data_IF_757705580566
#
_entry.id   IF_757705580566
#
_cell.length_a   1.000
_cell.length_b   1.000
_cell.length_c   1.000
_cell.angle_alpha   90.00
_cell.angle_beta   90.00
_cell.angle_gamma   90.00
#
_symmetry.space_group_name_H-M   'P 1'
#
loop_
_entity.id
_entity.type
_entity.pdbx_description
1 polymer ?
#
# COMPACT_ATOMS: atom_id res chain seq x y z
N UNK A 1 -3.24 -37.27 7.70
CA UNK A 1 -2.69 -35.36 8.02
C UNK A 1 -3.74 -35.06 9.08
N UNK A 2 -2.58 -34.30 10.23
CA UNK A 2 -3.46 -33.82 11.21
C UNK A 2 -4.81 -32.33 10.74
N UNK A 3 -5.86 -32.57 11.07
CA UNK A 3 -6.46 -31.14 10.34
C UNK A 3 -6.12 -29.91 11.61
N UNK A 4 -5.33 -29.21 11.05
CA UNK A 4 -5.09 -28.56 12.12
C UNK A 4 -7.13 -28.00 12.71
N UNK A 5 -6.47 -27.96 14.32
CA UNK A 5 -7.02 -27.61 15.27
C UNK A 5 -7.18 -26.30 15.73
N UNK A 6 -6.92 -25.41 14.90
CA UNK A 6 -6.79 -24.08 15.21
C UNK A 6 -7.97 -23.38 15.44
N UNK A 7 -8.43 -22.51 16.27
CA UNK A 7 -10.49 -22.21 16.43
C UNK A 7 -10.42 -21.32 16.07
N UNK A 8 -11.86 -21.07 15.20
CA UNK A 8 -12.06 -20.25 14.15
C UNK A 8 -13.27 -19.79 14.58
N UNK A 9 -13.88 -18.62 13.97
CA UNK A 9 -15.09 -17.99 14.69
C UNK A 9 -15.60 -17.14 13.18
N UNK A 10 -16.66 -17.57 13.12
CA UNK A 10 -17.84 -17.05 11.99
C UNK A 10 -18.16 -15.80 12.29
N UNK A 11 -17.76 -14.79 11.25
CA UNK A 11 -18.12 -13.12 11.14
C UNK A 11 -19.92 -13.24 10.28
N UNK A 12 -21.09 -13.12 10.51
CA UNK A 12 -22.11 -13.03 9.64
C UNK A 12 -23.04 -11.70 9.79
N UNK A 13 -23.24 -11.69 8.60
CA UNK A 13 -24.12 -9.97 8.28
C UNK A 13 -25.26 -10.69 6.98
N UNK A 14 -26.33 -9.63 6.94
CA UNK A 14 -26.85 -10.13 5.88
C UNK A 14 -27.84 -8.83 5.52
N UNK A 15 -28.29 -9.03 4.31
CA UNK A 15 -29.36 -8.40 3.69
C UNK A 15 -31.06 -8.38 4.39
N UNK A 16 -32.43 -7.96 4.17
CA UNK A 16 -33.10 -7.80 4.62
C UNK A 16 -33.95 -9.03 4.06
N UNK A 17 -33.57 -9.38 2.72
CA UNK A 17 -34.00 -10.80 2.08
C UNK A 17 -33.22 -11.91 2.71
N UNK A 18 -32.42 -11.89 3.40
CA UNK A 18 -31.01 -12.89 3.77
C UNK A 18 -31.39 -13.03 5.34
N UNK A 19 -31.37 -12.34 6.05
CA UNK A 19 -31.99 -11.96 7.71
C UNK A 19 -32.31 -13.31 8.39
N UNK A 20 -33.46 -13.61 8.17
CA UNK A 20 -34.24 -14.54 8.03
C UNK A 20 -33.35 -16.01 7.84
N UNK A 21 -32.71 -16.46 7.42
CA UNK A 21 -31.78 -17.44 6.77
C UNK A 21 -30.52 -17.61 7.87
N UNK A 22 -30.06 -15.98 7.56
CA UNK A 22 -28.92 -15.74 8.72
C UNK A 22 -29.13 -16.26 9.94
N UNK A 23 -30.50 -16.18 10.53
CA UNK A 23 -30.73 -16.02 11.93
C UNK A 23 -30.60 -17.53 11.99
N UNK A 24 -31.11 -18.55 11.46
CA UNK A 24 -31.87 -19.59 11.00
C UNK A 24 -30.15 -20.62 11.23
N UNK A 25 -29.39 -20.08 10.46
CA UNK A 25 -28.28 -20.48 10.41
C UNK A 25 -27.51 -20.26 11.98
N UNK A 26 -27.52 -19.15 12.05
CA UNK A 26 -26.32 -18.65 13.56
C UNK A 26 -26.87 -19.68 14.47
N UNK A 27 -28.64 -20.06 14.21
CA UNK A 27 -28.78 -20.74 16.02
C UNK A 27 -28.28 -22.28 15.55
N UNK A 28 -28.17 -22.88 14.23
CA UNK A 28 -27.59 -24.20 14.02
C UNK A 28 -26.05 -24.31 14.27
N UNK A 29 -25.27 -22.80 14.06
CA UNK A 29 -23.83 -23.04 14.68
C UNK A 29 -23.37 -22.53 16.09
N UNK A 30 -24.46 -22.22 16.31
CA UNK A 30 -24.92 -22.87 18.29
C UNK A 30 -25.05 -23.69 18.77
N UNK A 31 -26.10 -24.56 17.99
CA UNK A 31 -25.65 -25.71 19.00
C UNK A 31 -25.00 -26.43 18.32
N UNK A 32 -24.14 -26.28 17.57
CA UNK A 32 -22.72 -26.86 17.45
C UNK A 32 -21.57 -26.62 17.83
N UNK A 33 -22.01 -25.53 19.13
CA UNK A 33 -20.50 -24.84 20.08
C UNK A 33 -19.66 -24.08 19.10
N UNK A 34 -20.68 -24.01 17.52
CA UNK A 34 -19.26 -22.79 17.23
C UNK A 34 -19.26 -21.17 17.27
N UNK A 35 -18.40 -20.42 17.65
CA UNK A 35 -18.40 -19.02 17.67
C UNK A 35 -18.43 -18.48 16.51
N UNK A 36 -19.23 -17.18 16.43
CA UNK A 36 -19.81 -16.38 15.62
C UNK A 36 -19.82 -15.32 16.46
N UNK A 37 -19.79 -14.06 15.59
CA UNK A 37 -20.05 -13.03 15.36
C UNK A 37 -20.99 -11.92 14.44
N UNK A 38 -22.52 -11.43 14.66
CA UNK A 38 -23.12 -11.18 14.30
C UNK A 38 -23.25 -9.83 13.96
N UNK A 39 -23.03 -8.75 12.74
CA UNK A 39 -22.86 -7.59 12.60
C UNK A 39 -24.42 -7.38 12.39
N UNK A 40 -25.72 -8.13 11.96
CA UNK A 40 -26.59 -7.70 11.59
C UNK A 40 -27.50 -7.57 10.31
N UNK A 41 -28.24 -6.76 10.63
CA UNK A 41 -28.41 -6.63 8.60
C UNK A 41 -28.38 -5.15 8.44
N UNK A 42 -27.61 -4.82 6.99
CA UNK A 42 -27.50 -3.80 6.22
C UNK A 42 -27.82 -3.77 5.23
N UNK A 43 -27.32 -2.72 3.96
CA UNK A 43 -27.83 -3.34 2.54
C UNK A 43 -26.83 -4.46 2.05
N UNK A 44 -27.36 -4.85 1.33
CA UNK A 44 -25.95 -6.10 0.74
C UNK A 44 -24.71 -5.79 0.11
N UNK A 45 -24.69 -4.70 -0.03
CA UNK A 45 -23.20 -4.24 -0.13
C UNK A 45 -22.26 -3.93 1.17
N UNK A 46 -23.13 -3.47 2.05
CA UNK A 46 -21.99 -3.24 3.21
C UNK A 46 -21.90 -4.64 3.85
N UNK A 47 -23.42 -5.71 4.09
CA UNK A 47 -22.82 -7.10 4.91
C UNK A 47 -21.45 -7.40 3.99
N UNK A 48 -21.98 -7.43 2.93
CA UNK A 48 -20.64 -8.52 2.38
C UNK A 48 -19.36 -7.61 2.06
N UNK A 49 -19.19 -6.27 2.26
CA UNK A 49 -17.94 -5.64 2.77
C UNK A 49 -17.27 -5.52 3.97
N UNK A 50 -18.68 -5.80 5.26
CA UNK A 50 -17.88 -5.59 6.41
C UNK A 50 -17.49 -7.04 7.22
N UNK A 51 -18.16 -7.58 6.66
CA UNK A 51 -17.46 -9.42 6.51
C UNK A 51 -16.70 -9.62 5.99
N UNK A 52 -16.25 -9.68 4.84
CA UNK A 52 -14.92 -9.41 3.57
C UNK A 52 -13.80 -8.74 4.36
N UNK A 53 -14.05 -7.32 5.14
CA UNK A 53 -13.05 -6.65 5.83
C UNK A 53 -12.27 -7.69 6.77
N UNK A 54 -13.53 -8.03 7.87
CA UNK A 54 -12.93 -8.85 8.86
C UNK A 54 -12.31 -10.02 8.82
N UNK A 55 -12.98 -10.88 7.71
CA UNK A 55 -11.89 -11.94 7.12
C UNK A 55 -10.81 -11.54 6.94
N UNK A 56 -10.24 -10.57 5.85
CA UNK A 56 -9.07 -10.12 5.49
C UNK A 56 -8.25 -9.87 6.17
N UNK A 57 -9.10 -9.04 7.79
CA UNK A 57 -7.80 -8.26 8.57
C UNK A 57 -7.03 -9.21 9.18
N UNK A 58 -8.02 -10.71 9.52
CA UNK A 58 -7.81 -12.01 10.08
C UNK A 58 -6.44 -12.37 9.58
N UNK A 59 -6.16 -12.50 8.29
CA UNK A 59 -5.09 -13.38 7.59
C UNK A 59 -3.52 -12.48 7.89
N UNK A 60 -3.81 -11.35 8.13
CA UNK A 60 -2.28 -10.36 8.69
C UNK A 60 -1.83 -11.06 10.11
N UNK A 61 -3.25 -11.16 10.67
CA UNK A 61 -2.48 -11.40 12.37
C UNK A 61 -2.66 -12.58 12.82
N UNK A 62 -1.21 -13.59 13.04
CA UNK A 62 -1.07 -14.79 13.54
C UNK A 62 -1.52 -14.75 14.73
N UNK A 63 -1.83 -14.37 15.83
CA UNK A 63 -2.13 -14.33 17.06
C UNK A 63 -3.39 -14.38 17.29
N UNK A 64 -4.70 -13.88 16.39
CA UNK A 64 -6.16 -14.07 16.21
C UNK A 64 -6.62 -15.87 15.59
N UNK A 65 -7.75 -16.02 16.26
CA UNK A 65 -8.86 -17.31 16.15
C UNK A 65 -8.70 -17.11 14.60
N UNK A 66 -8.48 -18.16 13.50
CA UNK A 66 -8.88 -18.11 11.73
C UNK A 66 -10.58 -17.15 11.88
N UNK A 67 -11.26 -16.15 11.10
CA UNK A 67 -11.97 -15.59 10.79
C UNK A 67 -12.52 -16.18 9.52
N UNK A 68 -13.53 -16.72 9.52
CA UNK A 68 -14.92 -16.87 8.47
C UNK A 68 -15.76 -16.49 8.01
N UNK A 69 -16.18 -16.17 7.19
CA UNK A 69 -17.39 -15.61 6.88
C UNK A 69 -18.51 -16.07 6.52
N UNK A 70 -20.13 -15.80 6.76
CA UNK A 70 -21.08 -16.13 6.42
C UNK A 70 -22.25 -15.14 6.04
N UNK A 71 -22.46 -14.85 4.71
CA UNK A 71 -23.13 -13.89 4.11
C UNK A 71 -24.58 -13.96 3.42
N UNK A 72 -25.34 -13.72 3.74
CA UNK A 72 -26.91 -13.87 3.12
C UNK A 72 -27.37 -12.74 2.52
N UNK A 73 -28.06 -12.82 1.34
CA UNK A 73 -29.12 -11.70 0.36
C UNK A 73 -30.08 -12.46 -0.23
N UNK A 74 -30.69 -11.86 -0.66
CA UNK A 74 -31.74 -12.30 -1.88
C UNK A 74 -31.21 -13.36 -2.45
N UNK A 75 -30.05 -13.34 -3.46
CA UNK A 75 -29.52 -14.33 -4.03
C UNK A 75 -28.19 -15.34 -3.60
N UNK A 76 -28.16 -14.53 -2.76
CA UNK A 76 -26.48 -14.64 -2.51
C UNK A 76 -25.16 -13.65 -2.98
N UNK A 77 -25.16 -13.60 -4.29
CA UNK A 77 -24.01 -13.23 -5.45
C UNK A 77 -23.79 -11.93 -5.03
N UNK A 78 -24.59 -11.01 -4.82
CA UNK A 78 -24.33 -9.55 -4.35
C UNK A 78 -23.74 -9.31 -3.47
N UNK A 79 -23.89 -10.63 -1.97
CA UNK A 79 -22.70 -10.20 -1.02
C UNK A 79 -21.67 -11.06 -1.67
N UNK A 80 -21.99 -11.56 -1.72
CA UNK A 80 -20.75 -12.67 -2.29
C UNK A 80 -19.52 -11.52 -2.86
N UNK A 81 -20.18 -10.51 -4.08
CA UNK A 81 -19.27 -9.82 -4.92
C UNK A 81 -18.75 -8.86 -3.96
N UNK A 82 -18.99 -8.47 -3.23
CA UNK A 82 -18.56 -7.35 -2.09
C UNK A 82 -17.61 -7.79 -1.49
N UNK A 83 -17.83 -9.28 -0.84
CA UNK A 83 -17.06 -9.75 0.21
C UNK A 83 -15.83 -10.02 -0.89
N UNK A 84 -15.50 -10.44 -1.71
CA UNK A 84 -14.65 -10.54 -2.49
C UNK A 84 -13.24 -9.38 -2.77
N UNK A 85 -14.05 -7.99 -2.80
CA UNK A 85 -13.24 -6.85 -2.70
C UNK A 85 -11.96 -6.77 -1.78
N UNK A 86 -12.29 -7.23 -0.56
CA UNK A 86 -11.15 -7.56 0.04
C UNK A 86 -10.02 -8.85 0.16
N UNK A 87 -8.36 -8.02 0.22
CA UNK A 87 -7.61 -9.14 0.12
C UNK A 87 -7.70 -10.28 0.47
N UNK A 88 -6.91 -11.50 0.29
CA UNK A 88 -7.73 -12.70 0.80
C UNK A 88 -9.21 -13.60 0.78
N UNK A 89 -9.74 -12.54 0.55
CA UNK A 89 -11.24 -12.83 0.86
C UNK A 89 -11.62 -13.95 -0.46
N UNK A 90 -12.15 -15.40 -0.56
CA UNK A 90 -12.44 -16.28 -1.47
C UNK A 90 -13.98 -16.47 -0.66
N UNK A 91 -15.09 -15.56 -1.10
CA UNK A 91 -16.65 -15.87 -1.08
C UNK A 91 -17.12 -16.58 -2.38
N UNK A 92 -18.12 -17.63 -1.98
CA UNK A 92 -18.67 -18.55 -2.79
C UNK A 92 -19.71 -18.46 -2.20
N UNK A 93 -20.78 -17.80 -3.36
CA UNK A 93 -22.14 -18.09 -3.45
C UNK A 93 -22.61 -20.22 -3.15
N UNK A 94 -23.48 -20.57 -2.69
CA UNK A 94 -23.62 -21.73 -2.80
C UNK A 94 -25.29 -21.70 -2.73
N UNK A 95 -25.82 -22.74 -3.34
CA UNK A 95 -26.89 -22.66 -3.45
C UNK A 95 -27.49 -24.18 -3.31
N UNK A 96 -26.29 -25.25 -3.42
CA UNK A 96 -26.28 -26.72 -2.88
C UNK A 96 -25.49 -27.43 -2.17
N UNK A 97 -25.68 -28.37 -1.29
CA UNK A 97 -24.20 -28.92 -0.63
C UNK A 97 -22.64 -29.19 -1.63
N UNK A 98 -23.61 -29.74 -2.77
CA UNK A 98 -22.45 -29.73 -3.74
C UNK A 98 -21.80 -28.67 -3.96
N UNK A 99 -22.45 -27.50 -4.43
CA UNK A 99 -21.63 -26.13 -4.08
C UNK A 99 -20.44 -25.98 -3.15
N UNK A 100 -21.03 -26.18 -2.09
CA UNK A 100 -20.24 -26.25 -0.67
C UNK A 100 -18.90 -27.16 -1.03
N UNK A 101 -19.31 -28.42 -1.05
CA UNK A 101 -18.04 -29.34 -1.63
C UNK A 101 -17.27 -28.57 -2.43
N UNK A 102 -17.73 -28.79 -3.58
CA UNK A 102 -16.80 -27.44 -4.80
C UNK A 102 -15.80 -26.13 -4.34
N UNK A 103 -16.87 -25.37 -3.86
CA UNK A 103 -16.28 -24.24 -3.09
C UNK A 103 -15.47 -24.23 -2.60
N UNK A 104 -15.47 -25.21 -1.14
CA UNK A 104 -14.33 -25.70 -0.12
C UNK A 104 -12.90 -25.99 -0.99
N UNK A 105 -13.32 -27.14 -1.93
CA UNK A 105 -11.99 -28.25 -2.18
C UNK A 105 -10.93 -27.30 -3.49
N UNK A 106 -11.52 -26.38 -4.24
CA UNK A 106 -11.13 -25.95 -5.57
C UNK A 106 -10.66 -24.47 -5.11
N UNK A 107 -11.64 -23.89 -4.65
CA UNK A 107 -11.56 -22.54 -3.90
C UNK A 107 -11.03 -22.08 -2.65
N UNK A 108 -10.62 -23.24 -1.61
CA UNK A 108 -10.62 -22.68 -0.07
C UNK A 108 -11.48 -21.82 0.57
N UNK A 109 -12.88 -21.68 -0.27
CA UNK A 109 -13.54 -20.56 0.11
C UNK A 109 -13.47 -20.29 1.79
N UNK A 110 -13.04 -19.24 1.89
CA UNK A 110 -13.01 -18.60 3.27
C UNK A 110 -14.32 -17.74 3.82
N UNK A 111 -15.36 -17.32 3.18
CA UNK A 111 -16.74 -17.05 3.21
C UNK A 111 -17.83 -17.94 2.70
N UNK A 112 -18.63 -17.75 2.92
CA UNK A 112 -19.95 -18.48 2.42
C UNK A 112 -20.81 -17.80 2.44
N UNK A 113 -21.67 -17.60 1.09
CA UNK A 113 -22.53 -17.12 0.83
C UNK A 113 -23.94 -17.80 0.36
N UNK A 114 -25.27 -17.81 1.40
CA UNK A 114 -26.38 -18.51 0.55
C UNK A 114 -27.28 -17.12 0.45
N UNK A 115 -28.47 -17.95 -0.33
CA UNK A 115 -29.65 -17.58 -0.59
C UNK A 115 -30.44 -17.20 -0.06
N UNK A 116 -31.32 -16.32 0.56
CA UNK A 116 -32.29 -15.89 1.42
C UNK A 116 -33.59 -16.46 0.48
N UNK A 117 -33.86 -16.33 -0.80
CA UNK A 117 -35.10 -16.28 -1.99
C UNK A 117 -35.19 -17.92 -2.49
N UNK A 118 -33.65 -18.52 -2.82
CA UNK A 118 -33.56 -19.92 -3.62
C UNK A 118 -33.10 -20.98 -2.80
N UNK A 119 -32.70 -20.68 -1.64
CA UNK A 119 -32.27 -21.80 -0.53
C UNK A 119 -33.51 -21.84 0.68
N UNK A 120 -34.04 -23.64 0.59
CA UNK A 120 -34.67 -23.79 1.86
C UNK A 120 -33.54 -23.67 3.25
N UNK A 121 -34.51 -23.73 4.23
CA UNK A 121 -33.48 -23.72 5.68
C UNK A 121 -32.59 -25.46 5.83
N UNK A 122 -33.84 -26.29 5.51
CA UNK A 122 -32.75 -27.23 5.67
C UNK A 122 -31.70 -27.39 4.32
N UNK A 123 -31.89 -27.53 3.73
CA UNK A 123 -30.58 -27.02 2.45
C UNK A 123 -29.84 -26.19 2.36
N UNK A 124 -29.94 -24.99 3.32
CA UNK A 124 -28.75 -23.81 4.12
C UNK A 124 -28.09 -24.68 5.20
N UNK A 125 -28.62 -25.32 5.86
CA UNK A 125 -28.16 -26.32 6.97
C UNK A 125 -27.24 -26.88 6.15
N UNK A 126 -27.90 -27.93 5.34
CA UNK A 126 -26.77 -29.16 4.91
C UNK A 126 -25.30 -28.48 4.24
N UNK A 127 -25.85 -26.93 3.56
CA UNK A 127 -24.95 -26.70 2.92
C UNK A 127 -23.60 -25.84 3.83
N UNK A 128 -24.22 -25.33 5.08
CA UNK A 128 -23.22 -25.01 5.70
C UNK A 128 -22.19 -25.90 6.81
N UNK A 129 -23.23 -27.37 6.99
CA UNK A 129 -22.48 -28.13 7.55
C UNK A 129 -21.62 -28.53 6.73
N UNK A 130 -21.75 -28.65 5.39
CA UNK A 130 -20.95 -29.93 4.14
C UNK A 130 -19.60 -28.39 4.33
N UNK A 131 -19.97 -27.28 3.73
CA UNK A 131 -18.83 -25.85 4.06
C UNK A 131 -17.71 -26.12 5.09
N UNK A 132 -18.27 -26.23 6.11
CA UNK A 132 -17.74 -26.29 7.41
C UNK A 132 -16.24 -27.58 7.24
N UNK A 133 -17.15 -28.74 6.76
CA UNK A 133 -16.16 -30.01 7.38
C UNK A 133 -15.51 -30.52 5.91
N UNK A 134 -15.65 -29.62 4.55
CA UNK A 134 -15.20 -30.34 3.48
C UNK A 134 -13.30 -29.63 4.09
N UNK A 135 -12.52 -30.44 3.69
CA UNK A 135 -10.92 -29.89 3.60
C UNK A 135 -11.00 -29.33 2.02
N UNK A 136 -10.11 -28.61 1.97
CA UNK A 136 -9.09 -28.34 1.07
C UNK A 136 -8.30 -28.91 0.37
N UNK A 137 -8.83 -28.67 -1.00
CA UNK A 137 -8.41 -30.22 -2.23
C UNK A 137 -8.88 -31.62 -2.17
N UNK A 138 -9.82 -31.63 -1.06
CA UNK A 138 -10.80 -33.03 -0.98
C UNK A 138 -11.28 -33.74 -2.53
N UNK A 139 -11.61 -34.53 -2.94
CA UNK A 139 -12.50 -35.31 -4.06
C UNK A 139 -14.07 -33.82 -3.80
N UNK A 140 -14.87 -34.07 -5.32
CA UNK A 140 -15.35 -33.22 -5.05
C UNK A 140 -16.16 -33.40 -6.25
N UNK A 141 -17.66 -33.30 -5.87
CA UNK A 141 -18.58 -33.46 -7.50
C UNK A 141 -18.04 -32.53 -8.96
N UNK A 142 -16.97 -31.62 -8.91
CA UNK A 142 -16.82 -31.17 -10.29
C UNK A 142 -15.53 -32.12 -10.62
N UNK A 143 -15.14 -32.72 -10.31
CA UNK A 143 -13.97 -33.81 -10.71
C UNK A 143 -14.64 -35.50 -10.25
N UNK A 144 -16.04 -35.59 -10.38
CA UNK A 144 -16.64 -36.75 -10.43
C UNK A 144 -16.49 -37.72 -8.67
N UNK A 145 -15.92 -36.75 -8.13
CA UNK A 145 -15.87 -37.33 -6.53
C UNK A 145 -14.37 -37.68 -6.73
N UNK A 146 -13.47 -37.82 -7.53
CA UNK A 146 -12.17 -38.83 -7.53
C UNK A 146 -10.85 -37.51 -7.17
N UNK A 147 -9.89 -38.16 -6.51
CA UNK A 147 -8.78 -37.08 -6.05
C UNK A 147 -8.40 -36.54 -7.20
N UNK A 148 -7.58 -35.40 -6.71
CA UNK A 148 -6.73 -34.62 -7.49
C UNK A 148 -5.37 -35.66 -8.38
N UNK A 149 -5.42 -35.08 -9.51
CA UNK A 149 -4.24 -35.84 -9.93
C UNK A 149 -3.27 -35.07 -9.41
N UNK A 150 -1.49 -35.05 -9.46
CA UNK A 150 -0.40 -34.08 -8.43
C UNK A 150 -0.22 -32.84 -9.44
N UNK A 151 -0.49 -33.12 -10.64
CA UNK A 151 -0.63 -31.29 -11.28
C UNK A 151 -1.35 -30.53 -10.77
N UNK A 152 -2.86 -30.99 -10.79
CA UNK A 152 -3.90 -30.24 -10.13
C UNK A 152 -3.67 -29.85 -8.49
N UNK A 153 -3.36 -30.87 -7.88
CA UNK A 153 -2.74 -30.37 -6.49
C UNK A 153 -1.70 -28.86 -6.44
N UNK A 154 -0.70 -29.47 -7.17
CA UNK A 154 0.39 -28.69 -7.26
C UNK A 154 -0.23 -26.96 -7.58
N UNK A 155 -1.44 -26.71 -8.72
CA UNK A 155 -1.83 -25.64 -8.50
C UNK A 155 -2.88 -25.46 -7.85
N UNK A 156 -3.61 -26.00 -6.92
CA UNK A 156 -4.39 -25.87 -5.96
C UNK A 156 -3.43 -25.01 -4.98
N UNK A 157 -2.34 -25.44 -4.72
CA UNK A 157 -1.79 -25.22 -3.89
C UNK A 157 -0.91 -23.49 -4.14
N UNK A 158 -0.40 -23.64 -5.58
CA UNK A 158 -0.01 -22.02 -5.67
C UNK A 158 -1.53 -21.11 -6.14
N UNK A 159 -2.06 -21.51 -6.10
CA UNK A 159 -3.37 -20.50 -6.12
C UNK A 159 -3.87 -19.69 -5.04
N UNK A 160 -3.72 -20.42 -3.55
CA UNK A 160 -3.75 -19.70 -2.41
C UNK A 160 -2.39 -18.74 -2.68
N UNK A 161 -1.28 -18.49 -2.99
CA UNK A 161 -0.25 -17.51 -3.27
C UNK A 161 -0.74 -16.76 -4.15
N UNK A 162 -1.12 -17.04 -5.24
CA UNK A 162 -1.26 -15.97 -6.70
C UNK A 162 -2.55 -15.62 -6.58
N UNK A 163 -3.93 -15.96 -6.17
CA UNK A 163 -5.01 -15.39 -6.23
C UNK A 163 -4.97 -13.92 -5.34
N UNK A 164 -4.57 -14.00 -4.25
CA UNK A 164 -4.45 -12.75 -3.19
C UNK A 164 -3.41 -11.57 -4.02
N UNK A 165 -2.80 -11.99 -4.99
CA UNK A 165 -1.96 -10.99 -5.60
C UNK A 165 -2.40 -10.52 -6.70
N UNK A 166 -3.65 -11.07 -7.50
CA UNK A 166 -4.80 -10.60 -8.44
C UNK A 166 -5.15 -9.40 -8.25
N UNK A 167 -4.95 -8.26 -9.00
CA UNK A 167 -5.69 -7.14 -9.09
C UNK A 167 -4.84 -5.85 -7.76
N UNK A 168 -3.70 -6.49 -7.56
CA UNK A 168 -2.56 -5.49 -6.49
C UNK A 168 -1.79 -5.13 -7.85
N UNK A 169 -2.19 -3.98 -8.09
CA UNK A 169 -1.40 -3.29 -8.40
C UNK A 169 0.13 -2.82 -7.73
N UNK A 170 1.36 -2.77 -8.92
CA UNK A 170 2.42 -2.36 -8.32
C UNK A 170 1.92 -0.64 -7.54
N UNK A 171 2.60 -0.25 -6.43
CA UNK A 171 2.19 0.70 -6.00
C UNK A 171 2.24 2.04 -7.33
N UNK A 172 1.52 2.36 -8.32
CA UNK A 172 1.88 3.49 -9.34
C UNK A 172 2.13 4.43 -8.31
N UNK A 173 3.17 5.19 -8.52
CA UNK A 173 3.83 5.90 -7.45
C UNK A 173 2.60 7.63 -7.83
N UNK A 174 1.81 7.62 -6.90
CA UNK A 174 0.66 8.53 -7.20
C UNK A 174 1.19 9.86 -7.06
N UNK A 175 2.55 10.41 -6.78
CA UNK A 175 3.17 11.62 -6.30
C UNK A 175 3.31 11.93 -8.25
N UNK A 176 2.28 12.83 -8.60
CA UNK A 176 2.83 12.92 -10.53
C UNK A 176 4.20 13.84 -10.72
N UNK A 177 4.18 14.40 -9.36
CA UNK A 177 5.84 15.03 -9.65
C UNK A 177 7.05 13.70 -9.37
N UNK A 178 7.04 12.87 -8.98
CA UNK A 178 7.75 11.62 -8.90
C UNK A 178 7.75 10.78 -9.92
N UNK A 179 6.71 10.78 -10.51
CA UNK A 179 6.39 10.13 -12.05
C UNK A 179 7.35 10.76 -13.37
N UNK A 180 6.59 12.64 -13.06
CA UNK A 180 7.87 13.25 -13.86
C UNK A 180 9.34 13.51 -13.67
N UNK A 181 9.84 12.88 -12.27
CA UNK A 181 11.12 12.89 -11.87
C UNK A 181 11.53 11.24 -12.63
N UNK A 182 10.71 10.69 -11.95
CA UNK A 182 11.51 9.16 -12.61
C UNK A 182 11.93 9.24 -14.09
N UNK A 183 13.26 8.51 -14.05
CA UNK A 183 14.12 8.21 -15.26
C UNK A 183 14.88 10.09 -15.70
N UNK A 184 14.88 10.99 -14.96
CA UNK A 184 15.69 12.08 -15.34
C UNK A 184 17.13 11.97 -15.32
N UNK A 185 17.88 12.21 -16.00
CA UNK A 185 19.38 11.85 -15.95
C UNK A 185 19.93 13.46 -15.74
N UNK A 186 20.43 13.82 -14.89
CA UNK A 186 21.34 15.09 -14.21
C UNK A 186 22.66 14.88 -14.65
N UNK A 187 22.94 16.05 -15.63
CA UNK A 187 24.31 16.56 -16.06
C UNK A 187 25.09 17.19 -14.81
N UNK A 188 26.26 16.68 -14.76
CA UNK A 188 27.10 17.16 -14.11
C UNK A 188 27.25 19.05 -14.44
N UNK A 189 27.59 19.68 -13.06
CA UNK A 189 27.80 20.79 -13.21
C UNK A 189 29.26 21.14 -13.09
N UNK A 190 29.71 21.34 -14.24
CA UNK A 190 31.38 21.90 -14.63
C UNK A 190 32.09 22.55 -13.76
N UNK A 191 31.57 24.04 -13.05
CA UNK A 191 31.94 24.68 -11.89
C UNK A 191 32.13 24.32 -10.53
N UNK A 192 30.86 22.98 -10.02
CA UNK A 192 30.82 23.07 -8.54
C UNK A 192 31.32 20.97 -8.50
N UNK A 193 32.36 20.93 -7.78
CA UNK A 193 32.59 19.68 -7.69
C UNK A 193 31.29 18.72 -6.93
N UNK A 194 30.75 17.93 -7.79
CA UNK A 194 29.60 16.64 -7.24
C UNK A 194 28.65 17.15 -7.46
N UNK A 195 28.45 18.25 -8.03
CA UNK A 195 26.64 19.25 -7.81
C UNK A 195 26.64 17.89 -9.31
N UNK A 196 25.16 18.32 -9.75
CA UNK A 196 24.57 17.58 -11.03
C UNK A 196 23.38 18.71 -11.29
N UNK A 197 22.87 18.53 -12.07
CA UNK A 197 21.40 19.84 -12.58
C UNK A 197 20.75 18.92 -13.96
N UNK A 198 19.45 19.59 -13.84
CA UNK A 198 18.73 19.31 -14.93
C UNK A 198 17.90 20.09 -15.00
N UNK A 199 17.67 21.35 -16.13
CA UNK A 199 16.88 22.16 -16.70
C UNK A 199 15.47 21.53 -17.23
N UNK A 200 14.61 22.08 -16.21
CA UNK A 200 12.99 21.33 -16.44
C UNK A 200 12.20 22.24 -17.17
N UNK A 201 12.49 23.76 -17.31
CA UNK A 201 11.70 25.14 -17.75
C UNK A 201 13.00 25.88 -18.23
N UNK A 202 13.12 26.47 -19.06
CA UNK A 202 14.22 27.57 -19.63
C UNK A 202 13.49 29.29 -19.13
N UNK A 203 12.04 29.19 -19.19
CA UNK A 203 11.52 30.98 -18.85
C UNK A 203 10.36 31.16 -17.63
N UNK A 204 10.16 30.95 -16.57
CA UNK A 204 11.83 31.65 -15.54
C UNK A 204 12.13 30.07 -15.46
N UNK A 205 13.66 30.26 -15.45
CA UNK A 205 14.18 28.92 -15.68
C UNK A 205 14.29 28.07 -14.40
N UNK A 206 13.79 26.96 -14.14
CA UNK A 206 13.55 26.12 -12.83
C UNK A 206 14.59 25.23 -13.43
N UNK A 207 15.39 24.49 -12.81
CA UNK A 207 15.87 23.12 -12.49
C UNK A 207 15.74 22.03 -11.55
N UNK A 208 16.18 20.88 -11.27
CA UNK A 208 16.55 20.23 -10.01
C UNK A 208 18.19 20.30 -10.26
N UNK A 209 18.66 20.53 -8.81
CA UNK A 209 19.88 20.08 -8.59
C UNK A 209 20.47 19.20 -7.48
N UNK A 210 21.61 18.43 -7.92
CA UNK A 210 21.77 17.21 -6.43
C UNK A 210 23.14 17.56 -6.39
N UNK A 211 23.59 17.88 -5.05
CA UNK A 211 24.96 17.35 -4.70
C UNK A 211 25.12 16.33 -4.51
N UNK A 212 26.16 15.51 -3.88
CA UNK A 212 26.94 14.80 -2.83
C UNK A 212 27.23 15.00 -1.41
N UNK A 213 26.78 13.88 -0.87
CA UNK A 213 27.36 14.41 0.36
C UNK A 213 28.83 14.87 1.07
N UNK A 214 29.07 15.99 1.84
CA UNK A 214 30.31 16.74 1.82
C UNK A 214 30.52 17.92 0.49
N UNK A 215 29.61 17.92 -0.34
CA UNK A 215 30.07 19.04 -1.46
C UNK A 215 29.71 19.91 -0.53
N UNK A 216 30.37 21.59 -1.27
CA UNK A 216 30.56 22.52 -0.43
C UNK A 216 30.34 23.54 -2.08
N UNK A 217 29.54 24.68 -1.80
CA UNK A 217 28.85 25.41 -2.48
C UNK A 217 30.10 26.89 -2.06
N UNK A 218 31.35 27.59 -2.42
CA UNK A 218 31.84 28.68 -1.68
C UNK A 218 30.91 29.80 -1.69
N UNK A 219 31.35 30.54 -1.05
CA UNK A 219 30.49 32.00 -1.07
C UNK A 219 30.67 32.41 -2.41
N UNK A 220 29.20 32.68 -2.93
CA UNK A 220 29.41 33.48 -4.11
C UNK A 220 27.59 33.99 -4.27
N UNK A 221 27.59 35.12 -5.00
CA UNK A 221 26.08 35.48 -5.51
C UNK A 221 26.00 35.41 -6.89
N UNK A 222 24.12 35.60 -6.79
CA UNK A 222 23.55 35.29 -8.36
C UNK A 222 23.00 36.57 -8.84
N UNK A 223 22.89 36.97 -9.87
CA UNK A 223 22.30 38.31 -10.38
C UNK A 223 20.65 38.38 -10.36
N UNK A 224 20.43 37.53 -10.71
CA UNK A 224 18.86 37.07 -9.78
C UNK A 224 18.56 36.29 -8.73
N UNK A 225 17.44 36.93 -8.16
CA UNK A 225 16.99 36.09 -6.82
C UNK A 225 16.30 34.56 -6.96
N UNK A 226 16.60 33.40 -6.41
CA UNK A 226 16.53 32.17 -6.31
C UNK A 226 15.40 31.76 -5.36
N UNK A 227 14.39 30.77 -5.61
CA UNK A 227 13.43 30.04 -4.93
C UNK A 227 13.80 28.70 -4.91
N UNK A 228 14.34 27.52 -3.87
CA UNK A 228 14.52 26.42 -3.45
C UNK A 228 13.73 25.91 -2.72
N UNK A 229 13.24 24.61 -2.95
CA UNK A 229 12.87 23.76 -2.39
C UNK A 229 13.54 22.34 -2.00
N UNK A 230 13.96 21.64 -0.42
CA UNK A 230 14.53 20.59 -0.37
C UNK A 230 13.69 19.34 -0.87
N UNK A 231 14.15 18.49 -2.08
CA UNK A 231 13.08 17.50 -1.68
C UNK A 231 13.69 16.01 -1.25
N UNK A 232 14.74 16.08 -1.11
CA UNK A 232 15.33 14.83 -0.21
C UNK A 232 16.98 15.40 0.42
N UNK A 233 17.63 14.85 1.67
CA UNK A 233 18.44 15.31 2.06
C UNK A 233 18.62 16.61 3.18
N UNK A 234 19.84 16.68 3.06
CA UNK A 234 19.93 18.02 4.18
C UNK A 234 21.00 18.99 3.87
N UNK A 235 21.06 20.30 3.86
CA UNK A 235 22.06 21.00 3.93
C UNK A 235 22.32 22.52 4.26
N UNK A 236 23.19 23.10 4.58
CA UNK A 236 23.48 24.05 5.44
C UNK A 236 23.54 25.21 4.25
N UNK A 237 22.83 26.48 4.67
CA UNK A 237 23.15 27.69 3.83
C UNK A 237 23.19 29.23 4.54
N UNK A 238 24.55 28.78 4.40
CA UNK A 238 25.26 30.75 5.07
C UNK A 238 24.70 31.73 4.38
N UNK A 239 23.81 32.52 4.70
CA UNK A 239 24.01 34.00 3.92
C UNK A 239 24.98 35.11 4.91
N UNK A 240 25.66 35.80 4.12
CA UNK A 240 27.17 36.13 4.46
C UNK A 240 26.74 37.51 4.58
N UNK A 241 25.51 38.10 3.39
CA UNK A 241 25.16 39.42 3.52
C UNK A 241 24.69 39.61 4.91
N UNK A 242 23.62 38.65 5.09
CA UNK A 242 22.57 38.90 6.44
C UNK A 242 23.34 38.33 7.52
N UNK A 243 24.43 37.96 7.62
CA UNK A 243 24.52 36.99 9.02
C UNK A 243 23.51 35.99 9.26
N UNK A 244 23.05 35.00 8.64
CA UNK A 244 21.93 34.35 9.07
C UNK A 244 22.35 33.17 8.15
N UNK A 245 21.93 32.00 9.19
CA UNK A 245 22.30 30.53 8.91
C UNK A 245 20.74 29.75 8.47
N UNK A 246 20.71 29.12 7.67
CA UNK A 246 19.40 28.08 7.27
C UNK A 246 19.96 27.21 7.48
N UNK A 247 19.61 25.99 7.99
CA UNK A 247 19.69 24.71 7.83
C UNK A 247 18.43 23.97 7.74
N UNK A 248 18.28 23.49 6.28
CA UNK A 248 17.03 22.92 5.72
C UNK A 248 17.31 21.51 5.39
N UNK A 249 16.29 20.87 5.36
CA UNK A 249 15.68 19.30 5.29
C UNK A 249 14.45 19.52 4.21
N UNK A 250 14.00 17.96 4.11
CA UNK A 250 13.16 17.66 3.19
C UNK A 250 11.76 18.24 3.87
N UNK A 251 11.32 19.31 2.72
CA UNK A 251 9.77 20.01 2.03
C UNK A 251 10.71 21.93 2.82
N UNK A 252 11.30 21.98 3.60
CA UNK A 252 12.06 23.19 3.69
C UNK A 252 12.10 23.92 2.49
N UNK A 253 11.78 25.50 2.59
CA UNK A 253 11.39 26.79 1.20
C UNK A 253 13.01 27.11 2.14
N UNK A 254 13.76 27.74 0.73
CA UNK A 254 14.04 29.03 1.68
C UNK A 254 14.73 30.08 -0.03
N UNK A 255 14.02 31.44 -0.16
CA UNK A 255 14.56 32.49 -0.78
C UNK A 255 16.04 33.43 -0.82
N UNK A 256 16.25 33.21 -1.80
CA UNK A 256 18.06 33.89 -1.91
C UNK A 256 17.86 34.98 -2.59
N UNK A 257 17.46 36.47 -2.16
CA UNK A 257 17.45 37.65 -3.32
C UNK A 257 18.64 37.84 -4.05
N UNK A 258 18.59 38.36 -4.91
CA UNK A 258 19.73 38.95 -6.27
C UNK A 258 20.42 39.59 -5.44
N UNK A 259 21.83 39.14 -5.16
CA UNK A 259 23.35 39.96 -5.02
C UNK A 259 23.29 39.87 -3.47
N UNK A 260 22.88 38.69 -2.70
CA UNK A 260 22.98 37.77 -1.50
C UNK A 260 24.08 36.70 -1.73
N UNK A 261 25.24 37.31 -1.16
CA UNK A 261 26.09 36.49 -0.66
C UNK A 261 25.90 35.45 0.20
N UNK A 262 26.29 34.17 -0.36
CA UNK A 262 25.89 33.02 0.27
C UNK A 262 26.81 31.72 -0.02
N UNK A 263 27.32 30.96 1.30
CA UNK A 263 27.75 29.65 1.05
C UNK A 263 26.93 28.52 1.61
N UNK A 264 27.18 27.23 0.85
CA UNK A 264 26.37 26.40 1.20
C UNK A 264 27.29 24.74 1.49
N UNK A 265 27.28 23.98 2.35
CA UNK A 265 26.94 22.34 2.80
C UNK A 265 25.81 21.05 3.07
N UNK A 266 26.40 20.68 1.96
CA UNK A 266 25.85 19.65 2.21
C UNK A 266 25.87 18.72 2.81
N UNK A 267 25.18 18.28 4.17
CA UNK A 267 25.51 16.87 4.55
C UNK A 267 25.33 15.46 4.49
N UNK A 268 24.67 15.20 3.70
CA UNK A 268 24.31 13.98 2.78
C UNK A 268 23.51 14.38 1.60
N UNK A 269 23.73 12.96 0.80
CA UNK A 269 23.21 13.28 -0.68
C UNK A 269 22.28 14.14 -0.71
N UNK A 270 21.61 14.85 -1.36
CA UNK A 270 20.41 16.38 -1.53
C UNK A 270 20.37 16.38 -2.56
N UNK A 271 18.58 16.75 -3.04
CA UNK A 271 18.61 17.16 -4.09
C UNK A 271 17.32 18.17 -3.94
N UNK A 272 17.22 19.51 -4.95
CA UNK A 272 16.32 20.29 -5.06
C UNK A 272 15.62 20.84 -5.56
N UNK A 273 14.53 21.35 -5.79
CA UNK A 273 14.23 22.47 -6.97
C UNK A 273 14.54 23.21 -6.69
N UNK A 274 15.08 24.15 -7.76
CA UNK A 274 15.14 25.55 -7.81
C UNK A 274 14.83 26.76 -8.99
N UNK A 275 14.04 27.90 -8.50
CA UNK A 275 13.29 28.26 -9.77
C UNK A 275 14.58 29.75 -9.43
N UNK A 276 14.51 30.59 -10.68
CA UNK A 276 14.97 31.96 -10.76
C UNK A 276 14.57 32.34 -12.34
N UNK A 277 14.84 34.10 -12.28
CA UNK A 277 14.59 34.40 -13.43
C UNK A 277 15.65 34.62 -14.32
N UNK A 278 15.78 34.59 -15.58
CA UNK A 278 17.07 35.11 -16.67
C UNK A 278 17.68 33.66 -16.80
N UNK A 279 19.25 34.13 -16.81
CA UNK A 279 20.16 33.58 -17.01
C UNK A 279 20.92 32.76 -15.58
N UNK A 280 21.54 31.75 -15.55
CA UNK A 280 22.09 31.52 -14.60
C UNK A 280 23.34 31.38 -14.48
N UNK A 281 23.72 32.38 -13.67
CA UNK A 281 25.42 33.02 -13.04
C UNK A 281 25.58 32.51 -11.87
N UNK A 282 26.53 31.88 -11.62
CA UNK A 282 27.39 32.00 -10.25
C UNK A 282 28.38 32.73 -9.98
N UNK A 283 28.59 33.92 -9.17
CA UNK A 283 29.80 35.09 -9.28
C UNK A 283 30.45 34.06 -7.87
N UNK A 284 31.60 33.69 -8.02
CA UNK A 284 32.09 33.17 -6.93
C UNK A 284 32.89 34.45 -6.39
N UNK A 285 33.13 34.84 -4.57
CA UNK A 285 33.19 35.81 -3.95
C UNK A 285 34.32 35.22 -2.69
N UNK A 286 34.41 33.95 -3.07
CA UNK A 286 35.81 32.93 -2.43
C UNK A 286 35.70 32.01 -2.94
N UNK A 287 37.61 31.47 -2.69
CA UNK A 287 37.65 29.97 -3.20
C UNK A 287 37.19 28.74 -2.03
N UNK A 288 37.02 27.22 -3.10
CA UNK A 288 36.78 26.27 -1.98
C UNK A 288 37.75 25.59 -0.62
N UNK A 289 39.08 26.85 -1.07
CA UNK A 289 40.18 26.13 -0.11
C UNK A 289 39.57 27.11 1.17
N UNK A 290 39.42 27.93 1.31
CA UNK A 290 38.88 29.03 2.12
C UNK A 290 37.62 28.66 2.42
N UNK A 291 36.42 28.03 1.61
CA UNK A 291 34.98 27.92 1.71
C UNK A 291 34.87 26.73 2.82
N UNK A 292 36.13 25.45 2.63
CA UNK A 292 35.86 24.86 3.77
C UNK A 292 36.68 24.87 4.95
N UNK A 293 37.88 25.96 5.21
CA UNK A 293 38.05 26.04 6.52
C UNK A 293 37.46 26.89 7.22
N UNK A 294 36.41 27.82 6.34
CA UNK A 294 35.82 28.89 7.20
C UNK A 294 34.53 28.22 7.71
N UNK A 295 33.75 27.14 7.07
CA UNK A 295 32.85 25.73 7.17
C UNK A 295 33.48 24.95 8.81
N UNK A 296 34.34 24.23 8.90
CA UNK A 296 34.57 23.45 9.43
C UNK A 296 35.45 23.96 11.18
N UNK A 297 36.11 25.43 11.02
CA UNK A 297 35.86 26.56 12.14
C UNK A 297 34.37 26.49 12.87
N UNK A 298 33.74 27.00 12.63
CA UNK A 298 32.10 27.37 12.37
C UNK A 298 31.94 25.83 13.21
N UNK A 299 31.85 24.46 12.72
CA UNK A 299 31.10 23.38 12.99
C UNK A 299 31.99 22.77 14.24
N UNK A 300 33.35 23.51 14.53
CA UNK A 300 34.21 23.13 15.22
C UNK A 300 34.93 21.80 15.51
N UNK A 301 35.16 21.58 14.05
CA UNK A 301 35.99 20.60 13.59
C UNK A 301 37.04 20.86 13.22
N UNK A 302 37.55 21.85 13.01
CA UNK A 302 38.81 22.49 13.28
C UNK A 302 39.32 22.37 14.35
N UNK A 303 40.84 22.47 14.86
CA UNK A 303 41.53 22.58 16.38
C UNK A 303 42.30 24.13 15.49
#
# INVERSE_FOLDING_TARGET
MAHSNKPFKIIAAADHFGTPLKDALLSHLRSLNIQFEDLGTSSYYSAGADVGRRVSQSLSSSSSPELRGLVACGTGAGVSIFANKFPGVFAATCLTPSDAVNARSINNSNVLAVSGKYTSLETAIEIVDTWLNTPFKSPCPANDNKPWPEEIENFLDQSLVEMPEIGKSEPVDTCAVCCLVKNRELNPIDLIPGGSMKIVRESPTSAFVRFKAGSVEPAHHHTFGHDLVVIEGKKSVWNLTKEERYDLTVGDYLFTPAGDVHRVKYHVDTEFFIKWDGHWDMVFDEDFHTANIAIDKELGLAN
#
